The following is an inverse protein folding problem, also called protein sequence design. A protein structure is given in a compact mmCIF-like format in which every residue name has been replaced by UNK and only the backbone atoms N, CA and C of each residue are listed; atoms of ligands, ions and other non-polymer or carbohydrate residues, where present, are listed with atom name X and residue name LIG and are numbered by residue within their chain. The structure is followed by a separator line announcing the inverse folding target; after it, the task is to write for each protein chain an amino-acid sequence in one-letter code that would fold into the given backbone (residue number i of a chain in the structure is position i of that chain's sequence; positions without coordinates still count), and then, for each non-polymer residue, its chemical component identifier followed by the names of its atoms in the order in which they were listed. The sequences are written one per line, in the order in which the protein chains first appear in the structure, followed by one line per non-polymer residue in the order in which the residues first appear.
data_IF_307036798737
#
_entry.id   IF_307036798737
#
_cell.length_a   1.000
_cell.length_b   1.000
_cell.length_c   1.000
_cell.angle_alpha   90.00
_cell.angle_beta   90.00
_cell.angle_gamma   90.00
#
_symmetry.space_group_name_H-M   'P 1'
#
loop_
_entity.id
_entity.type
_entity.pdbx_description
1 polymer ?
#
# COMPACT_ATOMS: atom_id res chain seq x y z
N UNK A 1 -40.23 -47.15 27.93
CA UNK A 1 -39.02 -46.83 27.43
C UNK A 1 -38.84 -46.12 26.12
N UNK A 2 -39.73 -45.35 24.72
CA UNK A 2 -39.43 -43.91 25.55
C UNK A 2 -38.52 -43.23 25.10
N UNK A 3 -37.70 -43.23 24.38
CA UNK A 3 -36.86 -42.13 23.68
C UNK A 3 -36.26 -42.72 22.46
N UNK A 4 -36.57 -42.32 20.97
CA UNK A 4 -35.54 -42.66 20.10
C UNK A 4 -36.41 -41.91 19.16
N UNK A 5 -37.31 -41.61 19.31
CA UNK A 5 -38.17 -41.14 17.38
C UNK A 5 -38.51 -39.14 17.83
N UNK A 6 -37.35 -38.50 18.45
CA UNK A 6 -36.97 -37.28 18.40
C UNK A 6 -36.20 -36.75 17.46
N UNK A 7 -35.10 -37.26 17.16
CA UNK A 7 -33.84 -36.10 16.58
C UNK A 7 -34.40 -35.70 14.77
N UNK A 8 -35.22 -36.85 14.10
CA UNK A 8 -35.25 -36.41 12.55
C UNK A 8 -36.52 -35.41 12.38
N UNK A 9 -36.91 -34.64 13.77
CA UNK A 9 -38.20 -33.51 13.09
C UNK A 9 -37.17 -32.07 13.19
N UNK A 10 -35.82 -32.35 13.30
CA UNK A 10 -35.36 -30.74 13.53
C UNK A 10 -34.99 -30.06 11.53
N UNK A 11 -34.79 -31.41 10.97
CA UNK A 11 -33.86 -31.01 9.62
C UNK A 11 -34.96 -30.16 8.65
N UNK A 12 -36.20 -29.79 8.89
CA UNK A 12 -37.00 -29.55 7.54
C UNK A 12 -37.83 -28.39 7.56
N UNK A 13 -37.53 -27.59 8.78
CA UNK A 13 -38.13 -26.18 9.13
C UNK A 13 -37.58 -24.52 8.86
N UNK A 14 -35.76 -25.22 8.08
CA UNK A 14 -35.70 -23.89 7.86
C UNK A 14 -35.51 -24.00 5.90
N UNK A 15 -36.11 -24.64 5.33
CA UNK A 15 -36.17 -24.38 3.88
C UNK A 15 -37.60 -24.10 2.97
N UNK A 16 -38.08 -23.01 3.66
CA UNK A 16 -39.24 -22.62 3.26
C UNK A 16 -39.56 -21.16 3.90
N UNK A 17 -38.35 -20.33 3.29
CA UNK A 17 -38.94 -18.79 3.75
C UNK A 17 -37.35 -18.12 2.73
N UNK A 18 -37.96 -18.14 1.41
CA UNK A 18 -36.97 -17.28 0.48
C UNK A 18 -37.40 -17.25 -0.60
N UNK A 19 -38.70 -17.45 -1.65
CA UNK A 19 -39.13 -17.02 -2.54
C UNK A 19 -40.18 -16.31 -2.85
N UNK A 20 -39.95 -15.04 -3.18
CA UNK A 20 -40.92 -14.04 -3.45
C UNK A 20 -39.76 -12.84 -4.28
N UNK A 21 -39.40 -13.05 -5.52
CA UNK A 21 -40.57 -12.19 -6.50
C UNK A 21 -39.88 -10.68 -6.06
N UNK A 22 -38.94 -10.36 -7.17
CA UNK A 22 -39.17 -9.43 -8.45
C UNK A 22 -39.70 -8.28 -8.05
N UNK A 23 -39.28 -6.92 -8.05
CA UNK A 23 -40.51 -5.96 -9.01
C UNK A 23 -38.77 -4.88 -9.11
N UNK A 24 -38.75 -4.66 -9.92
CA UNK A 24 -38.19 -3.43 -11.14
C UNK A 24 -38.99 -2.10 -10.86
N UNK A 25 -38.97 -1.43 -10.14
CA UNK A 25 -39.87 -0.11 -10.93
C UNK A 25 -38.62 1.22 -10.93
N UNK A 26 -38.68 1.58 -12.10
CA UNK A 26 -38.19 3.12 -12.68
C UNK A 26 -39.01 3.99 -12.43
N UNK A 27 -38.42 5.04 -11.82
CA UNK A 27 -39.03 6.63 -11.70
C UNK A 27 -37.74 7.31 -13.12
N UNK A 28 -39.49 7.93 -13.95
CA UNK A 28 -38.92 8.42 -14.77
C UNK A 28 -40.28 9.20 -14.71
N UNK A 29 -40.51 10.34 -14.65
CA UNK A 29 -41.48 11.23 -15.08
C UNK A 29 -41.30 12.87 -15.06
N UNK A 30 -40.19 13.87 -16.08
CA UNK A 30 -40.59 14.94 -16.35
C UNK A 30 -41.93 15.61 -16.31
N UNK A 31 -42.04 16.20 -15.73
CA UNK A 31 -43.38 17.58 -16.22
C UNK A 31 -43.37 18.38 -16.88
N UNK A 32 -44.41 19.30 -17.89
CA UNK A 32 -44.25 20.35 -18.73
C UNK A 32 -44.74 22.02 -17.74
N UNK A 33 -44.23 22.92 -17.90
CA UNK A 33 -44.77 23.75 -18.79
C UNK A 33 -45.83 24.56 -18.09
N UNK A 34 -46.37 25.84 -18.37
CA UNK A 34 -46.36 27.02 -19.25
C UNK A 34 -46.25 28.31 -19.19
N UNK A 35 -45.86 29.39 -19.18
CA UNK A 35 -46.32 30.60 -19.82
C UNK A 35 -47.11 31.66 -19.05
N UNK A 36 -46.13 32.91 -18.64
CA UNK A 36 -47.31 34.18 -19.08
C UNK A 36 -46.21 35.52 -19.36
N UNK A 37 -47.21 36.17 -20.66
CA UNK A 37 -46.22 37.05 -21.44
C UNK A 37 -46.46 38.89 -20.52
N UNK A 38 -46.12 39.58 -21.33
CA UNK A 38 -46.42 41.13 -21.30
C UNK A 38 -45.56 41.98 -20.34
N UNK A 39 -45.56 43.22 -20.56
CA UNK A 39 -44.87 44.07 -21.87
C UNK A 39 -44.66 45.21 -21.36
N UNK A 40 -44.14 46.03 -22.05
CA UNK A 40 -43.30 47.29 -22.77
C UNK A 40 -43.20 48.40 -21.97
N UNK A 41 -42.12 49.33 -22.20
CA UNK A 41 -42.02 50.95 -21.50
C UNK A 41 -40.53 51.46 -21.68
N UNK A 42 -40.53 52.37 -22.70
CA UNK A 42 -39.38 53.18 -22.79
C UNK A 42 -38.73 54.38 -21.63
N UNK A 43 -37.42 54.64 -21.67
CA UNK A 43 -37.33 55.79 -21.94
C UNK A 43 -35.78 56.13 -21.63
N UNK A 44 -35.45 56.92 -22.67
CA UNK A 44 -33.83 57.38 -22.99
C UNK A 44 -33.43 58.50 -21.78
N UNK A 45 -32.38 58.35 -21.75
CA UNK A 45 -31.67 59.80 -21.52
C UNK A 45 -30.52 59.63 -21.71
N UNK A 46 -29.96 60.42 -22.92
CA UNK A 46 -28.62 60.47 -23.49
C UNK A 46 -27.78 61.47 -22.47
N UNK A 47 -26.99 61.04 -21.94
CA UNK A 47 -25.33 62.48 -22.10
C UNK A 47 -24.44 61.80 -22.63
N UNK A 48 -23.75 62.35 -23.36
CA UNK A 48 -22.68 62.44 -24.36
C UNK A 48 -21.43 61.80 -23.43
N UNK A 49 -20.57 61.82 -24.37
CA UNK A 49 -19.34 61.53 -24.34
C UNK A 49 -17.97 62.27 -23.71
N UNK A 50 -17.09 61.70 -22.73
CA UNK A 50 -15.48 62.04 -23.48
C UNK A 50 -14.38 61.28 -22.80
N UNK A 51 -13.35 61.17 -23.37
CA UNK A 51 -12.12 60.16 -22.78
C UNK A 51 -11.82 58.96 -23.24
N UNK A 52 -11.39 58.74 -24.34
CA UNK A 52 -10.06 57.92 -24.06
C UNK A 52 -9.61 57.41 -23.25
N UNK A 53 -9.38 56.16 -22.74
CA UNK A 53 -8.71 55.78 -22.46
C UNK A 53 -8.22 54.26 -22.70
N UNK A 54 -7.94 53.60 -23.81
CA UNK A 54 -7.58 52.23 -24.42
C UNK A 54 -6.91 51.73 -23.47
N UNK A 55 -6.86 51.05 -22.19
CA UNK A 55 -5.66 50.42 -21.00
C UNK A 55 -6.05 48.95 -22.16
N UNK A 56 -5.82 48.90 -22.80
CA UNK A 56 -5.24 47.03 -23.49
C UNK A 56 -4.57 46.75 -22.64
N UNK A 57 -5.45 45.98 -21.65
CA UNK A 57 -5.13 44.64 -20.67
C UNK A 57 -5.02 43.35 -21.93
N UNK A 58 -3.44 43.78 -21.62
CA UNK A 58 -2.77 42.25 -22.25
C UNK A 58 -3.12 41.24 -21.44
N UNK A 59 -4.11 40.60 -21.72
CA UNK A 59 -4.86 39.43 -21.04
C UNK A 59 -3.07 38.16 -21.16
N UNK A 60 -2.74 38.41 -20.31
CA UNK A 60 -1.25 37.95 -20.01
C UNK A 60 -1.88 36.26 -19.70
N UNK A 61 -2.53 35.45 -20.56
CA UNK A 61 -2.96 34.03 -20.34
C UNK A 61 -1.67 33.21 -20.23
N UNK A 62 -1.76 33.23 -18.61
CA UNK A 62 -0.48 32.76 -18.28
C UNK A 62 -0.75 31.11 -18.56
N UNK A 63 0.27 30.88 -19.23
CA UNK A 63 0.89 29.37 -20.04
C UNK A 63 1.28 29.17 -18.86
N UNK A 64 -0.01 28.17 -18.28
CA UNK A 64 0.21 27.18 -17.34
C UNK A 64 0.87 26.07 -17.95
N UNK A 65 2.64 26.15 -17.44
CA UNK A 65 3.17 24.76 -18.16
C UNK A 65 2.12 23.35 -17.86
N UNK A 66 1.78 22.47 -18.53
CA UNK A 66 0.44 21.42 -18.23
C UNK A 66 1.88 20.58 -17.42
N UNK A 67 2.17 20.98 -16.27
CA UNK A 67 2.66 19.56 -15.37
C UNK A 67 2.37 18.40 -15.44
N UNK A 68 2.90 18.02 -16.44
CA UNK A 68 2.95 15.78 -16.68
C UNK A 68 3.22 15.91 -15.24
N UNK A 69 2.41 15.19 -14.27
CA UNK A 69 2.45 14.60 -13.04
C UNK A 69 3.62 13.90 -13.56
N UNK A 70 4.79 14.21 -12.59
CA UNK A 70 5.80 12.89 -12.71
C UNK A 70 5.52 11.72 -12.41
N UNK A 71 5.32 10.78 -12.82
CA UNK A 71 5.28 8.96 -12.58
C UNK A 71 6.02 9.15 -11.52
N UNK A 72 5.04 8.33 -10.37
CA UNK A 72 5.70 8.49 -8.90
C UNK A 72 6.86 7.21 -9.16
N UNK A 73 8.49 7.42 -8.22
CA UNK A 73 9.22 7.14 -8.63
C UNK A 73 9.56 5.45 -8.44
N UNK A 74 9.61 4.94 -9.30
CA UNK A 74 10.32 3.10 -9.31
C UNK A 74 11.37 3.47 -8.97
N UNK A 75 11.70 2.24 -7.86
CA UNK A 75 12.85 2.33 -7.26
C UNK A 75 13.45 0.77 -8.06
N UNK A 76 14.75 1.23 -8.37
CA UNK A 76 15.31 -0.19 -9.23
C UNK A 76 16.54 -0.55 -8.57
N UNK A 77 16.64 -1.63 -8.04
CA UNK A 77 18.14 -2.15 -7.43
C UNK A 77 18.07 -3.35 -7.17
N UNK A 78 19.23 -3.83 -6.39
CA UNK A 78 19.30 -5.57 -5.45
C UNK A 78 18.65 -5.46 -4.64
N UNK A 79 17.72 -6.55 -4.35
CA UNK A 79 16.63 -6.13 -3.50
C UNK A 79 17.21 -7.00 -2.14
N UNK A 80 17.52 -6.97 -1.03
CA UNK A 80 17.33 -8.07 -0.03
C UNK A 80 15.96 -8.57 0.96
N UNK A 81 15.81 -9.40 1.31
CA UNK A 81 14.53 -9.95 1.52
C UNK A 81 14.67 -9.90 3.07
N UNK A 82 13.19 -8.97 3.46
CA UNK A 82 12.86 -8.84 4.93
C UNK A 82 12.03 -9.69 6.05
N UNK A 83 11.27 -10.32 4.93
CA UNK A 83 9.88 -11.33 5.31
C UNK A 83 9.07 -11.45 4.22
N UNK A 84 8.07 -12.36 4.02
CA UNK A 84 6.85 -12.82 3.20
C UNK A 84 6.32 -11.69 2.23
N UNK A 85 6.36 -10.78 2.29
CA UNK A 85 5.60 -9.51 1.71
C UNK A 85 6.87 -8.34 1.49
N UNK A 86 7.58 -8.33 2.36
CA UNK A 86 8.75 -7.02 2.47
C UNK A 86 10.15 -7.27 2.26
N UNK A 87 10.46 -6.17 0.89
CA UNK A 87 11.87 -6.49 0.91
C UNK A 87 12.57 -4.99 0.39
N UNK A 88 13.76 -4.94 0.36
CA UNK A 88 14.84 -3.62 0.67
C UNK A 88 15.29 -3.08 -0.31
N UNK A 89 15.33 -2.26 -1.07
CA UNK A 89 16.13 -1.59 -1.75
C UNK A 89 16.89 -0.17 -1.69
N UNK A 90 18.05 -0.30 -1.65
CA UNK A 90 18.75 1.23 -1.27
C UNK A 90 18.18 1.60 0.20
N UNK A 91 18.34 0.84 0.94
CA UNK A 91 17.38 1.10 2.57
C UNK A 91 16.18 1.57 2.47
N UNK A 92 15.26 1.07 1.45
CA UNK A 92 14.16 1.70 1.02
C UNK A 92 13.09 0.67 1.64
N UNK A 93 12.44 0.06 3.00
CA UNK A 93 11.71 -1.18 2.75
C UNK A 93 10.11 -0.25 1.73
N UNK A 94 9.89 -1.84 1.05
CA UNK A 94 9.37 -1.87 -0.04
C UNK A 94 8.30 -3.00 0.53
N UNK A 95 6.83 -3.17 0.91
CA UNK A 95 5.91 -3.93 1.14
C UNK A 95 5.26 -3.84 -0.71
N UNK A 96 4.77 -5.19 -1.01
CA UNK A 96 4.50 -5.45 -2.43
C UNK A 96 2.91 -5.48 -2.32
N UNK A 97 2.22 -4.63 -2.94
CA UNK A 97 1.63 -4.44 -3.11
C UNK A 97 0.29 -5.77 -3.49
N UNK A 98 -0.84 -5.73 -2.87
CA UNK A 98 -2.04 -6.38 -2.87
C UNK A 98 -1.74 -8.10 -2.43
N UNK A 99 -0.54 -8.44 -1.50
CA UNK A 99 -0.35 -9.58 -1.13
C UNK A 99 -0.10 -9.48 0.66
N UNK A 100 -0.54 -10.46 1.06
CA UNK A 100 0.11 -10.67 2.52
C UNK A 100 0.67 -12.23 2.67
N UNK A 101 2.03 -11.94 2.90
CA UNK A 101 2.48 -13.61 3.14
C UNK A 101 2.60 -13.90 4.93
N UNK A 102 2.60 -14.95 5.37
CA UNK A 102 2.67 -15.31 6.62
C UNK A 102 3.54 -14.52 7.69
N UNK A 103 3.65 -13.86 8.88
CA UNK A 103 4.20 -13.45 9.70
C UNK A 103 5.87 -13.60 10.04
N UNK A 104 6.82 -13.31 10.05
CA UNK A 104 8.16 -14.15 10.11
C UNK A 104 7.93 -15.22 11.28
N UNK A 105 7.51 -14.89 12.11
CA UNK A 105 7.17 -16.11 13.14
C UNK A 105 6.52 -16.85 13.40
N UNK A 106 5.44 -16.60 12.28
CA UNK A 106 4.05 -17.51 12.08
C UNK A 106 4.30 -19.10 12.28
N UNK A 107 3.77 -19.84 12.70
CA UNK A 107 3.78 -21.42 12.58
C UNK A 107 2.76 -21.57 11.46
N UNK A 108 2.57 -22.46 10.92
CA UNK A 108 1.91 -23.27 9.75
C UNK A 108 2.13 -24.89 10.31
N UNK A 109 1.06 -25.88 9.59
CA UNK A 109 0.96 -27.53 9.70
C UNK A 109 1.25 -27.48 8.48
N UNK A 110 2.03 -28.81 8.34
CA UNK A 110 2.36 -29.75 7.16
C UNK A 110 1.09 -30.69 6.66
N UNK A 111 1.28 -31.06 5.35
CA UNK A 111 -0.13 -32.25 5.03
C UNK A 111 0.30 -33.43 6.06
N UNK A 112 1.36 -33.53 6.83
CA UNK A 112 1.00 -34.95 8.34
C UNK A 112 0.94 -33.97 9.47
N UNK A 113 0.42 -32.66 9.30
CA UNK A 113 0.30 -31.87 10.57
C UNK A 113 1.07 -31.79 11.68
N UNK A 114 2.84 -31.57 10.95
CA UNK A 114 3.29 -30.89 11.61
C UNK A 114 4.00 -29.84 11.80
N UNK A 115 4.03 -29.06 12.95
CA UNK A 115 4.30 -27.42 12.92
C UNK A 115 5.77 -27.17 11.89
N UNK A 116 5.79 -25.76 11.02
CA UNK A 116 7.01 -25.37 10.59
C UNK A 116 6.76 -24.05 10.56
N UNK A 117 8.25 -23.49 10.64
CA UNK A 117 8.09 -21.86 10.48
C UNK A 117 7.20 -20.94 8.62
N UNK A 118 6.74 -21.16 8.84
CA UNK A 118 6.16 -20.74 7.05
C UNK A 118 6.14 -19.38 6.79
N UNK A 119 6.34 -18.39 7.53
CA UNK A 119 6.68 -16.99 7.48
C UNK A 119 8.15 -17.35 6.98
N UNK A 120 9.04 -17.79 7.67
CA UNK A 120 10.50 -18.24 7.56
C UNK A 120 10.74 -18.48 6.12
N UNK A 121 9.79 -19.57 5.69
CA UNK A 121 10.08 -20.41 4.44
C UNK A 121 9.63 -19.68 3.31
N UNK A 122 8.29 -18.47 3.76
CA UNK A 122 8.19 -17.86 2.51
C UNK A 122 8.91 -17.34 2.44
N UNK A 123 9.77 -16.12 3.28
CA UNK A 123 10.66 -15.28 2.80
C UNK A 123 12.02 -15.79 1.92
N UNK A 124 12.28 -17.20 2.44
CA UNK A 124 13.64 -17.64 1.45
C UNK A 124 13.15 -18.26 0.36
N UNK A 125 12.03 -18.31 0.09
CA UNK A 125 10.99 -18.89 -1.41
C UNK A 125 11.52 -17.39 -2.15
N UNK A 126 10.67 -16.26 -1.38
CA UNK A 126 11.19 -15.39 -1.97
C UNK A 126 12.33 -14.82 -2.50
N UNK A 127 13.46 -15.23 -1.65
CA UNK A 127 14.78 -14.56 -1.83
C UNK A 127 15.72 -15.64 -2.88
N UNK A 128 15.32 -17.10 -2.93
CA UNK A 128 15.11 -17.62 -4.09
C UNK A 128 14.90 -17.35 -5.43
N UNK A 129 13.48 -17.31 -5.54
CA UNK A 129 13.00 -16.18 -6.48
C UNK A 129 13.69 -15.01 -6.85
N UNK A 130 13.85 -14.09 -6.41
CA UNK A 130 14.74 -12.69 -6.69
C UNK A 130 16.26 -13.03 -6.80
N UNK A 131 17.08 -14.24 -6.75
CA UNK A 131 18.22 -14.74 -7.05
C UNK A 131 18.78 -14.81 -8.52
N UNK A 132 17.18 -15.36 -8.86
CA UNK A 132 17.41 -15.60 -10.51
C UNK A 132 17.21 -14.56 -11.26
N UNK A 133 16.86 -13.23 -11.22
CA UNK A 133 16.98 -12.41 -11.89
C UNK A 133 17.20 -11.15 -11.70
N UNK A 134 18.23 -10.52 -11.93
CA UNK A 134 18.40 -9.14 -11.14
C UNK A 134 18.69 -8.23 -12.47
N UNK A 135 18.33 -6.00 -12.08
CA UNK A 135 17.53 -5.79 -10.60
C UNK A 135 16.18 -6.12 -10.42
N UNK A 136 15.45 -6.08 -9.40
CA UNK A 136 14.20 -5.38 -9.40
C UNK A 136 13.85 -4.67 -9.19
N UNK A 137 12.96 -4.17 -10.29
CA UNK A 137 12.12 -2.43 -10.60
C UNK A 137 10.81 -2.98 -9.34
N UNK A 138 10.95 -1.54 -8.38
CA UNK A 138 9.04 -1.67 -7.70
C UNK A 138 8.65 -0.13 -8.32
N UNK A 139 7.54 -0.39 -8.90
CA UNK A 139 6.76 0.89 -9.34
C UNK A 139 6.05 1.18 -7.84
N UNK A 140 6.15 2.34 -7.90
CA UNK A 140 5.45 3.03 -6.44
C UNK A 140 3.70 3.05 -6.64
N UNK A 141 2.56 2.10 -5.69
CA UNK A 141 1.63 2.36 -5.64
C UNK A 141 1.04 3.44 -4.88
N UNK A 142 1.24 3.24 -3.48
CA UNK A 142 0.91 4.12 -2.38
C UNK A 142 1.60 4.19 -1.45
N UNK A 143 1.91 5.06 -0.21
CA UNK A 143 1.86 4.97 0.48
C UNK A 143 0.96 4.76 1.67
N UNK A 144 1.43 3.77 2.93
CA UNK A 144 0.17 2.96 3.88
C UNK A 144 -0.02 3.87 4.75
N UNK A 145 -0.49 3.63 5.94
CA UNK A 145 -0.72 4.54 7.17
C UNK A 145 0.24 4.14 8.12
N UNK A 146 0.93 3.19 7.48
CA UNK A 146 2.64 3.58 8.65
C UNK A 146 4.03 3.77 8.01
N UNK A 147 3.35 4.77 6.83
CA UNK A 147 4.71 5.39 6.22
C UNK A 147 5.72 4.38 4.89
N UNK A 148 5.20 3.06 4.91
CA UNK A 148 5.86 1.99 4.22
C UNK A 148 5.51 2.28 2.53
N UNK A 149 6.73 2.43 1.89
CA UNK A 149 6.32 2.41 0.40
C UNK A 149 5.86 1.25 -0.10
N UNK A 150 4.36 0.86 -0.76
CA UNK A 150 3.97 0.16 -1.26
C UNK A 150 3.90 -0.02 -2.89
N UNK A 151 4.62 -1.33 -3.54
CA UNK A 151 4.94 -1.29 -4.72
C UNK A 151 4.61 -2.31 -5.47
N UNK A 152 4.33 -2.36 -6.79
CA UNK A 152 4.39 -3.47 -7.83
C UNK A 152 6.06 -3.81 -8.19
N UNK A 153 6.39 -5.20 -7.77
CA UNK A 153 7.75 -5.41 -8.22
C UNK A 153 7.80 -6.12 -8.98
N UNK A 154 8.87 -6.48 -10.03
CA UNK A 154 9.40 -7.13 -11.19
C UNK A 154 10.51 -7.37 -11.50
N UNK A 155 11.02 -8.47 -11.22
CA UNK A 155 12.38 -8.98 -11.62
C UNK A 155 12.72 -8.51 -13.40
N UNK A 156 13.82 -8.17 -13.20
CA UNK A 156 14.59 -7.86 -14.82
C UNK A 156 13.93 -8.77 -16.01
N UNK A 157 13.77 -9.78 -15.87
CA UNK A 157 13.28 -10.74 -17.19
C UNK A 157 11.64 -10.52 -16.93
N UNK A 158 10.64 -9.37 -16.30
CA UNK A 158 9.71 -8.87 -16.48
C UNK A 158 8.80 -9.79 -15.28
N UNK A 159 9.05 -10.95 -14.62
CA UNK A 159 8.45 -11.65 -14.13
C UNK A 159 7.93 -10.82 -12.57
N UNK A 160 6.51 -11.33 -12.19
CA UNK A 160 5.54 -10.50 -11.58
C UNK A 160 6.36 -11.29 -10.45
N UNK A 161 6.85 -10.40 -8.92
CA UNK A 161 6.52 -11.06 -7.85
C UNK A 161 5.67 -10.99 -6.87
N UNK A 162 4.92 -10.31 -6.51
CA UNK A 162 3.66 -10.71 -6.01
C UNK A 162 2.85 -11.61 -6.73
N UNK A 163 2.34 -12.04 -8.18
CA UNK A 163 1.76 -12.96 -8.87
C UNK A 163 2.87 -14.17 -8.27
N UNK A 164 3.98 -14.31 -8.92
CA UNK A 164 4.70 -15.72 -8.64
C UNK A 164 4.98 -16.00 -7.09
N UNK A 165 4.72 -15.20 -5.54
CA UNK A 165 3.90 -15.21 -4.85
C UNK A 165 3.09 -15.96 -4.53
N UNK A 166 2.07 -15.62 -4.78
CA UNK A 166 0.41 -16.32 -4.75
C UNK A 166 0.30 -17.58 -5.37
N UNK A 167 0.95 -17.56 -6.86
CA UNK A 167 0.88 -18.69 -7.55
C UNK A 167 1.55 -19.70 -7.20
N UNK A 168 2.72 -19.65 -6.11
CA UNK A 168 3.47 -20.48 -5.59
C UNK A 168 3.06 -21.56 -4.11
N UNK A 169 2.21 -20.16 -3.34
CA UNK A 169 1.48 -20.40 -2.09
C UNK A 169 2.60 -19.93 -0.97
N UNK A 170 2.96 -19.11 -1.52
CA UNK A 170 4.01 -17.81 -0.12
C UNK A 170 3.57 -16.87 0.43
N UNK A 171 2.05 -16.24 -0.67
CA UNK A 171 1.90 -14.98 0.01
C UNK A 171 0.22 -15.42 0.06
N UNK A 172 -0.56 -15.18 0.40
CA UNK A 172 -2.53 -15.04 -0.05
C UNK A 172 -2.50 -13.41 -0.33
N UNK A 173 -3.23 -13.64 -1.49
CA UNK A 173 -4.54 -12.72 -2.00
C UNK A 173 -5.11 -11.41 -0.88
N UNK A 174 -4.86 -10.38 -1.07
CA UNK A 174 -5.33 -9.54 0.66
C UNK A 174 -6.49 -9.23 -0.15
N UNK A 175 -7.67 -9.25 0.05
CA UNK A 175 -8.65 -8.66 -0.34
C UNK A 175 -9.00 -7.72 -0.11
N UNK A 176 -8.40 -6.77 0.39
CA UNK A 176 -8.56 -5.52 1.20
C UNK A 176 -7.22 -4.38 0.45
N UNK A 177 -6.77 -4.82 -0.52
CA UNK A 177 -5.47 -4.17 -1.21
C UNK A 177 -5.65 -4.43 -2.68
N UNK A 178 -5.94 -5.57 -2.91
CA UNK A 178 -5.88 -6.62 -4.40
C UNK A 178 -6.89 -6.11 -5.31
N UNK A 179 -8.62 -6.29 -4.11
CA UNK A 179 -9.56 -6.32 -4.26
C UNK A 179 -9.94 -7.52 -5.52
N UNK A 180 -9.32 -8.49 -5.16
CA UNK A 180 -9.09 -9.96 -6.02
C UNK A 180 -8.08 -10.46 -6.96
N UNK A 181 -6.99 -9.07 -7.44
CA UNK A 181 -6.05 -9.14 -8.61
C UNK A 181 -6.03 -10.78 -8.83
N UNK A 182 -5.20 -11.43 -7.73
CA UNK A 182 -4.71 -12.50 -7.48
C UNK A 182 -5.07 -13.61 -6.97
N UNK A 183 -6.53 -13.47 -7.36
CA UNK A 183 -7.95 -14.63 -6.76
C UNK A 183 -7.61 -16.03 -7.42
N UNK A 184 -7.29 -15.50 -9.09
CA UNK A 184 -7.33 -16.77 -9.81
C UNK A 184 -5.60 -17.85 -9.55
N UNK A 185 -4.68 -17.05 -9.54
CA UNK A 185 -3.48 -17.73 -8.98
C UNK A 185 -3.15 -18.04 -7.59
N UNK A 186 -4.37 -17.94 -6.77
CA UNK A 186 -4.72 -18.19 -5.50
C UNK A 186 -5.24 -19.82 -5.39
N UNK A 187 -6.34 -19.57 -6.29
CA UNK A 187 -6.85 -20.16 -6.67
C UNK A 187 -6.46 -21.73 -6.88
N UNK A 188 -5.25 -21.37 -7.75
CA UNK A 188 -4.46 -22.43 -8.29
C UNK A 188 -3.49 -22.96 -7.68
N UNK A 189 -2.88 -22.35 -6.57
CA UNK A 189 -2.04 -22.66 -5.60
C UNK A 189 -3.20 -23.91 -5.04
N UNK A 190 -4.00 -23.47 -4.01
CA UNK A 190 -4.75 -24.04 -3.56
C UNK A 190 -5.38 -25.50 -4.09
N UNK A 191 -5.49 -25.55 -5.38
CA UNK A 191 -5.87 -26.85 -5.63
C UNK A 191 -4.24 -27.75 -6.43
N UNK A 192 -3.61 -27.34 -6.75
CA UNK A 192 -2.40 -27.79 -6.32
C UNK A 192 -1.64 -27.99 -5.04
N UNK A 193 -1.95 -27.90 -4.28
CA UNK A 193 -1.55 -27.75 -2.62
C UNK A 193 -0.23 -27.45 -2.66
N UNK A 194 0.14 -26.41 -2.82
CA UNK A 194 1.90 -25.57 -2.85
C UNK A 194 1.60 -25.01 -1.82
N UNK A 195 2.74 -25.01 -1.65
CA UNK A 195 3.18 -24.29 -0.37
C UNK A 195 2.52 -24.13 0.85
N UNK A 196 1.87 -22.85 1.24
CA UNK A 196 0.69 -22.83 2.68
C UNK A 196 -0.38 -23.92 2.31
N UNK A 197 -0.25 -24.19 1.07
CA UNK A 197 -1.98 -24.61 0.98
C UNK A 197 -1.39 -26.49 0.87
N UNK A 198 -0.02 -27.04 1.45
CA UNK A 198 0.22 -28.12 1.41
C UNK A 198 -0.81 -28.57 2.66
N UNK A 199 -1.04 -27.85 3.57
CA UNK A 199 -1.36 -28.21 5.15
C UNK A 199 -2.51 -27.38 5.68
N UNK A 200 -2.48 -26.99 6.87
CA UNK A 200 -3.33 -26.30 7.50
C UNK A 200 -2.86 -24.58 7.93
N UNK A 201 -3.27 -23.61 8.01
CA UNK A 201 -2.29 -22.36 8.62
C UNK A 201 -3.68 -21.50 8.60
N UNK A 202 -3.41 -20.29 9.65
CA UNK A 202 -4.28 -18.92 10.03
C UNK A 202 -3.39 -18.60 9.24
N UNK A 203 -4.64 -17.54 7.82
CA UNK A 203 -4.51 -16.35 7.16
C UNK A 203 -3.59 -15.34 8.10
N UNK A 204 -2.38 -14.44 7.17
CA UNK A 204 -1.74 -13.63 8.12
C UNK A 204 -2.25 -12.72 8.54
N UNK A 205 -3.54 -11.99 8.27
CA UNK A 205 -4.34 -10.84 8.29
C UNK A 205 -5.02 -11.70 10.13
N UNK A 206 -5.74 -12.57 10.27
CA UNK A 206 -5.84 -13.34 10.86
C UNK A 206 -4.98 -13.44 12.24
N UNK A 207 -3.81 -13.75 11.95
CA UNK A 207 -2.88 -14.07 13.19
C UNK A 207 -2.34 -13.15 13.35
N UNK A 208 -2.21 -12.08 12.97
CA UNK A 208 -1.91 -11.05 13.23
C UNK A 208 -2.96 -9.92 14.43
N UNK A 209 -4.05 -10.30 13.99
CA UNK A 209 -5.42 -10.02 15.27
C UNK A 209 -5.08 -10.88 16.57
N UNK A 210 -4.96 -12.07 16.22
CA UNK A 210 -4.78 -12.42 17.33
C UNK A 210 -3.76 -12.41 17.96
N UNK A 211 -2.43 -11.65 17.60
CA UNK A 211 -1.50 -11.76 18.25
C UNK A 211 -0.73 -10.15 18.69
N UNK A 212 -1.57 -9.67 18.71
CA UNK A 212 -1.13 -8.07 18.80
C UNK A 212 0.05 -7.91 19.72
N UNK A 213 -0.27 -8.51 20.92
CA UNK A 213 0.81 -8.44 22.09
C UNK A 213 1.94 -9.23 22.38
N UNK A 214 2.28 -9.68 21.35
CA UNK A 214 3.14 -10.45 20.90
C UNK A 214 4.59 -9.38 20.40
N UNK A 215 5.80 -9.56 21.32
CA UNK A 215 6.73 -8.27 21.03
C UNK A 215 7.49 -8.31 19.57
N UNK A 216 7.00 -7.23 18.74
CA UNK A 216 7.55 -7.30 17.30
C UNK A 216 9.41 -7.65 17.43
N UNK A 217 9.88 -8.25 16.45
CA UNK A 217 10.66 -8.40 15.99
C UNK A 217 11.72 -7.04 16.23
N UNK A 218 12.49 -6.62 17.42
CA UNK A 218 13.10 -5.55 17.09
C UNK A 218 14.11 -5.96 16.18
N UNK A 219 14.41 -5.32 14.91
CA UNK A 219 15.39 -5.77 13.81
C UNK A 219 16.95 -4.55 15.05
N UNK A 220 17.22 -4.93 15.82
CA UNK A 220 18.44 -4.37 16.66
C UNK A 220 19.04 -5.18 17.49
N UNK A 221 19.20 -6.25 17.07
CA UNK A 221 20.12 -7.68 17.35
C UNK A 221 22.00 -7.23 17.14
N UNK A 222 22.00 -6.32 17.77
CA UNK A 222 23.72 -6.30 18.64
C UNK A 222 24.75 -6.90 17.67
N UNK A 223 25.40 -6.25 16.72
CA UNK A 223 26.94 -5.94 16.51
C UNK A 223 27.47 -5.02 17.31
N UNK A 224 28.11 -6.00 18.32
CA UNK A 224 29.18 -5.01 19.35
C UNK A 224 30.22 -5.64 18.56
N UNK A 225 30.97 -4.51 18.56
CA UNK A 225 32.50 -4.42 17.83
C UNK A 225 32.47 -3.78 16.07
N UNK A 226 32.80 -2.74 15.91
CA UNK A 226 33.67 -2.08 14.98
C UNK A 226 33.44 -0.67 15.18
N UNK A 227 34.84 0.02 15.20
CA UNK A 227 34.93 1.42 14.86
C UNK A 227 33.87 2.44 14.70
N UNK A 228 34.25 3.48 15.70
CA UNK A 228 33.72 4.52 15.27
C UNK A 228 33.21 5.31 13.98
N UNK A 229 34.56 4.86 12.42
CA UNK A 229 34.52 5.35 11.25
C UNK A 229 33.23 4.72 10.47
N UNK A 230 32.83 3.64 10.92
CA UNK A 230 31.81 2.94 10.02
C UNK A 230 30.24 3.15 9.98
N UNK A 231 29.55 3.98 11.09
CA UNK A 231 28.58 4.54 11.59
C UNK A 231 27.43 5.42 10.29
N UNK A 232 28.49 5.96 9.67
CA UNK A 232 28.00 7.02 8.30
C UNK A 232 27.60 6.05 7.39
N UNK A 233 27.89 4.97 7.55
CA UNK A 233 27.04 3.82 6.30
C UNK A 233 25.51 3.28 6.55
N UNK A 234 25.41 3.60 7.60
CA UNK A 234 23.80 2.54 8.14
C UNK A 234 22.98 3.74 8.02
N UNK A 235 22.84 4.94 7.27
CA UNK A 235 21.68 6.25 7.24
C UNK A 235 21.42 5.77 6.00
N UNK A 236 19.87 6.33 5.88
CA UNK A 236 19.06 6.02 4.68
C UNK A 236 18.17 6.36 4.44
N UNK A 237 18.49 7.11 3.46
CA UNK A 237 16.94 8.32 2.76
C UNK A 237 15.75 8.09 3.37
N UNK A 238 15.64 7.12 4.26
CA UNK A 238 14.09 7.37 4.79
C UNK A 238 13.21 8.54 5.22
N UNK A 239 12.34 9.05 4.89
CA UNK A 239 11.87 10.10 5.15
C UNK A 239 11.74 10.34 6.57
N UNK A 240 12.24 10.81 7.61
CA UNK A 240 12.33 10.95 8.29
C UNK A 240 12.28 13.07 9.08
N UNK A 241 11.49 13.70 8.76
CA UNK A 241 11.16 14.87 7.90
C UNK A 241 11.33 15.80 9.50
N UNK A 242 10.89 15.17 10.38
CA UNK A 242 10.54 16.12 11.89
C UNK A 242 12.06 15.45 12.91
N UNK A 243 12.71 16.26 13.40
CA UNK A 243 13.83 15.87 14.77
C UNK A 243 13.41 15.15 15.77
N UNK A 244 11.84 14.82 16.22
CA UNK A 244 11.80 14.17 17.01
C UNK A 244 11.51 12.75 16.76
N UNK A 245 11.82 12.08 15.40
CA UNK A 245 12.13 10.96 14.27
C UNK A 245 13.93 10.47 14.14
N UNK A 246 14.58 11.89 15.03
CA UNK A 246 16.22 11.89 14.87
C UNK A 246 16.37 10.86 15.84
N UNK A 247 17.58 10.25 16.11
CA UNK A 247 18.50 9.70 17.05
C UNK A 247 19.69 10.33 17.47
N UNK A 248 20.12 11.20 16.89
CA UNK A 248 21.30 11.59 17.41
C UNK A 248 21.52 13.01 16.55
N UNK A 249 22.60 13.77 16.97
CA UNK A 249 23.03 14.53 16.19
C UNK A 249 23.67 14.51 14.32
N UNK A 250 24.28 13.53 14.88
CA UNK A 250 25.65 13.18 13.63
C UNK A 250 24.81 12.40 12.61
N UNK A 251 23.60 11.60 13.42
CA UNK A 251 22.47 11.35 12.01
C UNK A 251 21.62 12.53 11.34
N UNK A 252 21.02 13.79 11.76
CA UNK A 252 20.58 14.83 11.60
C UNK A 252 21.63 15.55 10.12
N UNK A 253 22.69 15.90 11.07
CA UNK A 253 23.88 16.28 10.11
C UNK A 253 24.05 15.18 8.84
N UNK A 254 24.28 14.14 9.10
CA UNK A 254 24.52 13.00 7.66
C UNK A 254 23.13 13.62 7.01
N UNK A 255 21.89 13.49 7.21
CA UNK A 255 20.69 13.51 6.42
C UNK A 255 20.44 15.28 5.86
N UNK A 256 21.15 16.03 6.57
CA UNK A 256 20.87 17.69 5.35
C UNK A 256 21.94 17.58 4.92
N UNK A 257 23.05 16.75 4.73
CA UNK A 257 24.17 16.56 3.42
C UNK A 257 24.12 15.58 2.45
N UNK A 258 22.81 14.44 2.64
CA UNK A 258 23.17 13.33 1.86
C UNK A 258 22.13 13.29 1.29
N UNK A 259 20.70 13.68 1.94
CA UNK A 259 19.51 13.61 2.03
C UNK A 259 18.64 14.65 0.90
N UNK A 260 17.56 14.77 -0.25
CA UNK A 260 17.48 16.10 -1.09
C UNK A 260 16.36 16.51 0.12
N UNK A 261 16.05 15.71 0.96
CA UNK A 261 14.64 16.21 1.97
C UNK A 261 15.36 16.78 3.55
N UNK A 262 16.68 16.29 3.49
CA UNK A 262 17.66 16.83 4.77
C UNK A 262 17.33 18.53 5.30
N UNK A 263 17.31 19.42 4.07
CA UNK A 263 17.23 20.72 4.84
C UNK A 263 16.00 21.04 4.98
N UNK A 264 14.89 20.17 5.22
CA UNK A 264 13.92 20.31 6.39
C UNK A 264 13.99 20.19 7.84
N UNK A 265 14.98 19.59 8.19
CA UNK A 265 15.64 19.57 9.84
C UNK A 265 16.35 20.54 10.16
N UNK A 266 17.01 21.49 9.04
CA UNK A 266 17.12 22.79 9.24
C UNK A 266 16.62 24.00 8.99
N UNK A 267 15.93 24.25 10.22
CA UNK A 267 14.56 25.45 9.88
C UNK A 267 14.82 26.92 9.69
N UNK A 268 15.85 26.74 10.25
CA UNK A 268 17.39 28.30 10.08
C UNK A 268 18.16 28.78 8.68
N UNK A 269 18.37 27.25 8.13
CA UNK A 269 19.19 27.17 7.09
C UNK A 269 20.78 27.80 7.96
N UNK A 270 20.98 27.88 9.20
CA UNK A 270 22.33 27.86 9.39
C UNK A 270 23.27 26.78 9.25
N UNK A 271 22.73 25.47 8.85
CA UNK A 271 23.58 24.26 8.85
C UNK A 271 23.61 23.36 9.66
N UNK A 272 22.99 23.39 10.97
CA UNK A 272 22.44 22.91 12.44
C UNK A 272 21.32 22.13 12.31
N UNK A 273 21.12 20.85 11.67
CA UNK A 273 20.02 20.15 11.48
C UNK A 273 19.33 19.73 13.12
N UNK A 274 18.57 20.12 13.60
CA UNK A 274 17.77 19.84 15.05
C UNK A 274 18.34 20.63 15.75
N UNK A 275 18.37 21.88 16.23
CA UNK A 275 19.14 22.40 17.34
C UNK A 275 18.31 22.02 18.89
N UNK A 276 17.84 21.36 18.63
CA UNK A 276 17.34 20.96 20.20
C UNK A 276 17.87 19.16 20.60
N UNK A 277 18.97 18.80 19.47
CA UNK A 277 19.24 17.22 19.35
C UNK A 277 20.86 17.69 19.13
N UNK A 278 21.42 18.99 17.80
CA UNK A 278 22.37 19.65 18.20
C UNK A 278 22.30 20.58 18.74
#
# INVERSE_FOLDING_TARGET
MRNDRQSHRHRSRLRRRQRSSVDRTSRSTRTLALISLGVIGLAASAYAAVSLTGRSHGELAAVIPNQTAAKPPSIIGAPSVVDGDTIEIHGQRIRLNGIDAPESRQLCKDANGLEYPCGRRSAEALDAFLAEARPVQCTFVAWDRYHRFVGDCRRADGASVASWMVEHGQALDWPRYSHGTYADLQAQAKSGKVGLWTGEFEAPWDWRAGHSDDPKPSTNRKFNLVNQGQIAQSYSCQPRRYCSQISSCEEARWYLSNCSWGGKLDRDSDGIPCEGLC
#
